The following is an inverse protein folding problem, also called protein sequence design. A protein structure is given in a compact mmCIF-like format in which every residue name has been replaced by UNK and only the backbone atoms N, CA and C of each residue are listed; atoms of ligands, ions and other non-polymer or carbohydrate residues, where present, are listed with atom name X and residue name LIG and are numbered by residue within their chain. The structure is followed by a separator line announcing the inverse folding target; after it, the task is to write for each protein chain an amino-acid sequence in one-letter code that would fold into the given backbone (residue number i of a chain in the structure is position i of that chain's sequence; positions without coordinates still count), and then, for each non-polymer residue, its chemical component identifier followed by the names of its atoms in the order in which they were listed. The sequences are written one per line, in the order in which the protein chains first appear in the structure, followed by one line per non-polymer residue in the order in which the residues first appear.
data_IF_293853709191
#
_entry.id   IF_293853709191
#
_cell.length_a   1.000
_cell.length_b   1.000
_cell.length_c   1.000
_cell.angle_alpha   90.00
_cell.angle_beta   90.00
_cell.angle_gamma   90.00
#
_symmetry.space_group_name_H-M   'P 1'
#
loop_
_entity.id
_entity.type
_entity.pdbx_description
1 polymer ?
#
# COMPACT_ATOMS: atom_id res chain seq x y z
N UNK A 1 -18.43 -9.60 12.53
CA UNK A 1 -17.81 -10.62 11.45
C UNK A 1 -19.19 -11.16 10.23
N UNK A 2 -20.36 -11.07 10.44
CA UNK A 2 -21.21 -11.38 9.80
C UNK A 2 -21.95 -10.18 9.00
N UNK A 3 -21.08 -9.22 9.25
CA UNK A 3 -21.47 -7.56 8.01
C UNK A 3 -20.71 -8.02 7.12
N UNK A 4 -19.21 -8.35 6.85
CA UNK A 4 -18.53 -8.35 6.22
C UNK A 4 -18.60 -9.10 5.18
N UNK A 5 -18.92 -10.69 5.53
CA UNK A 5 -19.84 -11.61 4.34
C UNK A 5 -21.00 -11.16 3.65
N UNK A 6 -21.54 -10.06 3.57
CA UNK A 6 -22.34 -9.92 2.78
C UNK A 6 -22.71 -8.54 1.55
N UNK A 7 -21.34 -8.09 1.93
CA UNK A 7 -21.21 -7.30 0.80
C UNK A 7 -20.47 -7.58 -0.09
N UNK A 8 -19.92 -9.10 0.12
CA UNK A 8 -19.14 -9.46 -0.70
C UNK A 8 -19.63 -10.97 -2.18
N UNK A 9 -21.32 -10.26 -2.28
CA UNK A 9 -22.01 -10.81 -3.32
C UNK A 9 -22.68 -10.23 -4.31
N UNK A 10 -21.46 -9.37 -5.01
CA UNK A 10 -21.89 -8.70 -6.45
C UNK A 10 -20.66 -8.54 -6.76
N UNK A 11 -19.83 -9.51 -7.13
CA UNK A 11 -18.47 -9.04 -8.24
C UNK A 11 -17.91 -7.96 -8.38
N UNK A 12 -17.45 -7.28 -7.40
CA UNK A 12 -16.72 -6.06 -7.00
C UNK A 12 -15.18 -6.80 -6.91
N UNK A 13 -14.20 -7.40 -7.99
CA UNK A 13 -13.15 -7.57 -7.11
C UNK A 13 -12.28 -6.72 -7.02
N UNK A 14 -11.82 -6.71 -5.41
CA UNK A 14 -11.07 -5.83 -4.55
C UNK A 14 -9.62 -5.87 -5.25
N UNK A 15 -9.05 -4.32 -5.32
CA UNK A 15 -7.55 -3.78 -5.63
C UNK A 15 -7.03 -4.26 -4.46
N UNK A 16 -5.81 -4.76 -4.42
CA UNK A 16 -5.58 -4.86 -3.48
C UNK A 16 -3.62 -4.18 -3.13
N UNK A 17 -3.23 -3.72 -3.08
CA UNK A 17 -2.03 -2.98 -3.30
C UNK A 17 -0.79 -2.30 -2.03
N UNK A 18 0.25 -2.83 -2.10
CA UNK A 18 1.31 -2.35 -0.95
C UNK A 18 2.36 -1.20 -1.44
N UNK A 19 2.63 -0.35 -1.44
CA UNK A 19 3.60 0.62 -1.58
C UNK A 19 4.76 0.59 -0.65
N UNK A 20 5.69 -0.54 -1.30
CA UNK A 20 7.11 -0.46 -0.75
C UNK A 20 7.91 0.73 -1.54
N UNK A 21 8.97 0.97 -0.62
CA UNK A 21 10.17 2.05 -0.96
C UNK A 21 11.00 1.12 -2.53
N UNK A 22 10.79 -0.07 -2.37
CA UNK A 22 11.82 -0.59 -3.70
C UNK A 22 10.60 -0.74 -4.78
N UNK A 23 9.90 -1.75 -3.72
CA UNK A 23 8.72 -2.00 -4.93
C UNK A 23 7.21 -2.06 -4.43
N UNK A 24 6.48 -1.66 -5.29
CA UNK A 24 4.99 -1.29 -5.34
C UNK A 24 4.54 -3.04 -5.67
N UNK A 25 3.60 -3.60 -4.76
CA UNK A 25 3.02 -4.79 -5.25
C UNK A 25 1.66 -4.51 -5.27
N UNK A 26 1.00 -5.28 -6.36
CA UNK A 26 -0.39 -4.85 -6.67
C UNK A 26 -1.27 -6.33 -7.34
N UNK A 27 -2.35 -6.37 -6.70
CA UNK A 27 -3.38 -7.77 -7.60
C UNK A 27 -4.55 -7.39 -6.74
N UNK A 28 -5.64 -8.82 -7.01
CA UNK A 28 -6.47 -8.91 -6.57
C UNK A 28 -6.64 -9.38 -5.20
N UNK A 29 -8.00 -9.12 -4.65
CA UNK A 29 -8.26 -9.60 -2.99
C UNK A 29 -8.80 -11.25 -2.99
N UNK A 30 -8.91 -11.70 -3.88
CA UNK A 30 -9.13 -13.22 -3.90
C UNK A 30 -8.12 -13.84 -4.34
N UNK A 31 -7.15 -13.26 -5.08
CA UNK A 31 -5.77 -14.21 -4.96
C UNK A 31 -4.59 -14.34 -3.92
N UNK A 32 -4.14 -15.81 -4.12
CA UNK A 32 -3.04 -16.06 -3.30
C UNK A 32 -2.49 -15.31 -2.88
N UNK A 33 -1.78 -14.11 -3.67
CA UNK A 33 -0.44 -13.55 -3.51
C UNK A 33 -0.36 -12.31 -5.00
N UNK A 34 0.00 -11.36 -5.05
CA UNK A 34 0.19 -9.78 -5.72
C UNK A 34 0.51 -10.40 -7.23
N UNK A 35 -0.55 -10.12 -8.00
CA UNK A 35 -0.42 -10.43 -9.66
C UNK A 35 0.49 -9.74 -10.46
N UNK A 36 1.37 -8.51 -9.67
CA UNK A 36 2.55 -7.99 -10.12
C UNK A 36 2.91 -7.28 -8.91
N UNK A 37 4.29 -6.98 -9.02
CA UNK A 37 5.53 -6.84 -8.42
C UNK A 37 6.58 -5.67 -8.82
N UNK A 38 6.09 -4.54 -8.93
CA UNK A 38 6.61 -3.78 -10.16
C UNK A 38 7.90 -2.44 -9.27
N UNK A 39 8.66 -2.24 -9.82
CA UNK A 39 9.59 -1.12 -9.00
C UNK A 39 8.98 -0.04 -8.62
N UNK A 40 9.11 0.64 -7.65
CA UNK A 40 8.13 1.99 -7.53
C UNK A 40 9.03 3.09 -7.60
N UNK A 41 9.32 3.25 -9.24
CA UNK A 41 10.27 3.99 -9.94
C UNK A 41 9.36 4.27 -11.05
N UNK A 42 8.88 5.09 -11.75
CA UNK A 42 8.63 6.03 -12.87
C UNK A 42 9.04 7.00 -13.79
N UNK A 43 8.95 6.96 -15.15
CA UNK A 43 9.73 7.81 -15.67
C UNK A 43 8.74 9.29 -15.99
N UNK A 44 9.58 10.24 -15.53
CA UNK A 44 9.16 11.59 -15.88
C UNK A 44 9.88 12.28 -16.66
N UNK A 45 9.76 13.48 -17.03
CA UNK A 45 10.55 14.30 -18.26
C UNK A 45 11.63 13.34 -18.59
N UNK A 46 11.96 11.79 -19.16
CA UNK A 46 12.76 11.07 -19.42
C UNK A 46 14.08 11.06 -18.64
N UNK A 47 13.28 10.89 -17.37
CA UNK A 47 14.43 11.16 -16.20
C UNK A 47 13.47 9.11 -15.23
N UNK A 48 14.33 8.27 -14.69
CA UNK A 48 13.55 7.09 -14.05
C UNK A 48 14.25 8.22 -12.49
N UNK A 49 12.78 8.35 -11.92
CA UNK A 49 12.32 8.66 -10.11
C UNK A 49 11.88 7.70 -9.37
N UNK A 50 12.16 7.68 -7.94
CA UNK A 50 11.45 6.83 -7.39
C UNK A 50 10.05 7.57 -6.77
N UNK A 51 9.23 6.79 -6.63
CA UNK A 51 8.13 7.57 -6.17
C UNK A 51 7.98 7.92 -4.88
N UNK A 52 8.91 7.38 -4.04
CA UNK A 52 9.23 8.28 -2.55
C UNK A 52 10.77 9.05 -2.63
N UNK A 53 10.73 10.09 -3.88
CA UNK A 53 11.38 10.67 -3.54
C UNK A 53 11.63 11.85 -4.43
N UNK A 54 10.04 12.72 -3.55
CA UNK A 54 9.54 13.71 -4.19
C UNK A 54 9.64 14.73 -3.02
N UNK A 55 9.75 16.12 -3.98
CA UNK A 55 10.47 17.28 -3.28
C UNK A 55 8.84 17.64 -2.79
N UNK A 56 7.38 17.70 -3.17
CA UNK A 56 6.17 18.41 -2.87
C UNK A 56 5.34 17.73 -2.98
N UNK A 57 4.16 18.26 -2.84
CA UNK A 57 2.88 17.40 -3.00
C UNK A 57 2.71 17.15 -4.40
N UNK A 58 2.75 18.47 -5.34
CA UNK A 58 2.33 18.44 -6.60
C UNK A 58 3.38 17.21 -7.52
N UNK A 59 4.73 17.10 -6.83
CA UNK A 59 6.01 16.59 -7.62
C UNK A 59 5.19 15.23 -7.13
N UNK A 60 4.64 14.54 -5.86
CA UNK A 60 4.28 13.45 -5.62
C UNK A 60 3.01 13.04 -6.75
N UNK A 61 2.47 14.10 -6.55
CA UNK A 61 0.78 13.98 -7.66
C UNK A 61 1.26 13.25 -8.95
N UNK A 62 2.30 13.46 -9.66
CA UNK A 62 2.60 13.42 -11.24
C UNK A 62 3.60 12.22 -11.05
N UNK A 63 4.46 11.99 -10.05
CA UNK A 63 4.90 10.75 -9.65
C UNK A 63 3.86 9.20 -9.53
N UNK A 64 2.74 9.44 -8.85
CA UNK A 64 1.70 8.31 -8.53
C UNK A 64 0.55 8.38 -9.16
N UNK A 65 0.59 9.43 -10.21
CA UNK A 65 -0.84 8.82 -11.48
C UNK A 65 0.62 8.43 -12.00
N UNK A 66 1.60 8.10 -13.03
CA UNK A 66 2.46 7.79 -13.75
C UNK A 66 2.65 6.32 -13.36
N UNK A 67 2.54 6.15 -11.40
CA UNK A 67 2.70 5.18 -11.06
C UNK A 67 1.13 3.81 -11.20
N UNK A 68 0.64 4.78 -10.89
CA UNK A 68 -1.05 4.34 -11.11
C UNK A 68 -1.55 3.81 -12.52
N UNK A 69 -1.12 4.48 -14.13
CA UNK A 69 -0.98 4.30 -14.87
C UNK A 69 -0.23 3.07 -15.07
N UNK A 70 0.79 2.46 -15.18
CA UNK A 70 1.52 1.21 -14.89
C UNK A 70 1.29 0.30 -14.37
N UNK A 71 -0.01 0.53 -13.23
CA UNK A 71 -0.56 0.03 -12.71
C UNK A 71 -1.88 -0.71 -12.96
N UNK A 72 -2.93 0.31 -13.41
CA UNK A 72 -4.11 -0.09 -14.18
C UNK A 72 -3.76 -0.33 -15.39
N UNK A 73 -3.28 0.18 -16.25
CA UNK A 73 -3.58 -0.33 -18.11
C UNK A 73 -1.98 -0.89 -18.46
N UNK A 74 -1.14 -1.30 -17.50
CA UNK A 74 -0.38 -2.07 -18.59
C UNK A 74 -0.01 -3.66 -17.28
N UNK A 75 -0.46 -3.63 -16.01
CA UNK A 75 -0.31 -5.12 -15.03
C UNK A 75 -1.61 -5.77 -14.41
N UNK A 76 -2.55 -4.99 -14.31
CA UNK A 76 -3.79 -5.58 -13.82
C UNK A 76 -5.04 -5.52 -14.82
N UNK A 77 -4.78 -4.90 -16.17
CA UNK A 77 -5.95 -4.20 -17.23
C UNK A 77 -7.32 -4.22 -16.93
N UNK A 78 -7.24 -3.19 -15.57
CA UNK A 78 -8.87 -3.01 -15.25
C UNK A 78 -9.19 -1.45 -15.58
N UNK A 79 -10.34 -1.00 -14.88
CA UNK A 79 -10.66 0.14 -15.46
C UNK A 79 -10.82 0.48 -13.61
N UNK A 80 -10.45 1.67 -13.59
CA UNK A 80 -10.29 2.20 -11.73
C UNK A 80 -11.80 2.24 -11.49
N UNK A 81 -12.59 2.61 -12.07
CA UNK A 81 -13.66 3.31 -11.70
C UNK A 81 -14.76 2.34 -10.97
N UNK A 82 -14.56 1.12 -11.63
CA UNK A 82 -15.53 -0.51 -11.23
C UNK A 82 -14.66 -0.83 -10.12
N UNK A 83 -14.07 -0.25 -9.49
CA UNK A 83 -13.17 -1.16 -8.45
C UNK A 83 -12.65 -0.68 -7.32
N UNK A 84 -13.41 -1.28 -6.21
CA UNK A 84 -12.56 -0.25 -4.98
C UNK A 84 -11.08 -1.17 -5.10
N UNK A 85 -10.26 -0.07 -4.14
CA UNK A 85 -9.32 -0.33 -3.59
C UNK A 85 -8.82 -0.46 -1.72
N UNK A 86 -8.12 -1.34 -1.48
CA UNK A 86 -7.61 -1.59 -0.32
C UNK A 86 -6.07 -0.65 -0.55
N UNK A 87 -5.31 0.04 0.47
CA UNK A 87 -3.90 0.37 0.22
C UNK A 87 -3.64 -0.14 1.64
N UNK A 88 -2.79 -1.20 2.02
CA UNK A 88 -2.13 -1.64 2.98
C UNK A 88 -0.99 -0.44 2.91
N UNK A 89 -0.89 -0.09 4.09
CA UNK A 89 0.52 1.54 4.34
C UNK A 89 0.79 0.80 5.83
N UNK A 90 2.37 1.09 6.08
CA UNK A 90 3.31 1.19 6.92
C UNK A 90 2.53 2.16 8.17
N UNK A 91 3.07 2.11 8.94
CA UNK A 91 2.79 3.23 10.50
C UNK A 91 3.63 4.48 10.16
N UNK A 92 4.56 4.57 9.09
CA UNK A 92 5.67 5.57 9.20
C UNK A 92 4.96 6.41 8.24
N UNK A 93 4.39 5.73 6.93
CA UNK A 93 3.56 6.60 5.95
C UNK A 93 2.99 7.99 6.14
N UNK A 94 4.30 8.90 5.31
CA UNK A 94 3.80 10.00 5.73
C UNK A 94 2.34 10.76 5.21
N UNK A 95 1.39 11.58 6.44
CA UNK A 95 0.32 12.39 5.82
C UNK A 95 -0.04 12.96 4.45
N UNK A 96 1.25 13.34 4.35
CA UNK A 96 1.58 13.95 2.62
C UNK A 96 1.18 12.94 1.70
N UNK A 97 1.94 11.82 1.78
CA UNK A 97 1.52 10.86 0.66
C UNK A 97 0.45 10.48 0.55
N UNK A 98 -0.17 10.06 1.94
CA UNK A 98 -1.58 9.59 1.86
C UNK A 98 -2.85 10.90 1.67
N UNK A 99 -2.84 11.73 1.94
CA UNK A 99 -3.74 12.81 0.90
C UNK A 99 -3.75 12.96 -0.36
N UNK A 100 -2.35 12.78 -1.22
CA UNK A 100 -1.95 12.95 -2.57
C UNK A 100 -2.83 11.75 -3.19
N UNK A 101 -2.13 10.29 -2.62
CA UNK A 101 -2.69 9.15 -3.16
C UNK A 101 -4.09 9.52 -3.18
N UNK A 102 -4.63 9.69 -2.22
CA UNK A 102 -6.08 9.79 -2.17
C UNK A 102 -6.60 10.75 -3.10
N UNK A 103 -6.14 11.84 -3.24
CA UNK A 103 -6.41 12.80 -4.56
C UNK A 103 -6.37 12.09 -5.81
N UNK A 104 -5.34 11.57 -6.15
CA UNK A 104 -5.08 10.75 -7.40
C UNK A 104 -6.09 10.05 -7.62
N UNK A 105 -6.15 8.96 -6.27
CA UNK A 105 -7.33 7.82 -6.59
C UNK A 105 -8.61 8.14 -6.83
N UNK A 106 -9.11 9.36 -6.63
CA UNK A 106 -10.62 9.68 -5.89
C UNK A 106 -10.60 10.82 -7.61
N UNK A 107 -9.54 11.75 -7.80
CA UNK A 107 -9.57 12.88 -8.47
C UNK A 107 -9.27 12.48 -9.72
N UNK A 108 -8.49 12.11 -9.66
CA UNK A 108 -7.61 11.30 -11.70
C UNK A 108 -8.26 9.90 -12.28
N UNK A 109 -8.48 9.20 -10.94
CA UNK A 109 -9.35 7.54 -11.40
C UNK A 109 -10.26 7.48 -11.21
N UNK A 110 -10.69 8.11 -10.55
CA UNK A 110 -12.15 8.82 -9.84
C UNK A 110 -12.71 6.95 -9.54
N UNK A 111 -11.81 6.12 -8.43
CA UNK A 111 -11.77 5.35 -8.00
C UNK A 111 -13.35 5.32 -6.98
N UNK A 112 -14.00 4.40 -7.26
CA UNK A 112 -15.38 4.32 -6.43
C UNK A 112 -15.39 4.20 -4.74
N UNK A 113 -14.31 3.46 -4.15
CA UNK A 113 -13.71 3.32 -2.88
C UNK A 113 -12.35 3.42 -2.36
N UNK A 114 -11.96 3.82 -1.38
CA UNK A 114 -10.27 3.60 -1.17
C UNK A 114 -10.53 2.94 0.35
N UNK A 115 -9.79 2.02 0.84
CA UNK A 115 -9.37 1.43 1.89
C UNK A 115 -8.18 1.92 2.69
N UNK A 116 -7.45 2.34 3.34
CA UNK A 116 -6.02 2.57 4.04
C UNK A 116 -6.06 1.38 4.97
N UNK A 117 -5.45 0.72 4.68
CA UNK A 117 -5.28 -0.58 5.97
C UNK A 117 -3.89 -0.96 6.35
N UNK A 118 -3.34 -0.91 8.00
CA UNK A 118 -2.63 -0.76 8.27
C UNK A 118 -1.86 -1.96 8.28
N UNK A 119 -0.54 -2.09 7.79
CA UNK A 119 -0.24 -3.21 7.56
C UNK A 119 0.56 -4.55 8.75
N UNK A 120 0.24 -3.87 9.82
CA UNK A 120 0.85 -4.89 10.80
C UNK A 120 -0.49 -5.42 11.31
N UNK A 121 -1.84 -4.60 11.30
CA UNK A 121 -3.17 -5.35 11.14
C UNK A 121 -2.94 -6.43 10.12
N UNK A 122 -2.61 -5.69 9.06
CA UNK A 122 -2.75 -7.11 7.84
C UNK A 122 -2.24 -8.45 7.79
N UNK A 123 -1.10 -8.11 8.62
CA UNK A 123 -0.42 -9.41 8.81
C UNK A 123 -1.12 -10.32 9.97
N UNK A 124 -1.84 -10.16 10.84
CA UNK A 124 -2.18 -10.89 11.86
C UNK A 124 -3.41 -11.65 11.47
N UNK A 125 -4.29 -10.97 10.39
CA UNK A 125 -5.65 -10.72 10.25
C UNK A 125 -5.25 -12.40 9.40
N UNK A 126 -4.89 -13.15 8.56
CA UNK A 126 -4.62 -14.37 8.03
C UNK A 126 -4.36 -15.59 9.46
N UNK A 127 -3.60 -14.98 10.39
CA UNK A 127 -2.99 -15.94 11.52
C UNK A 127 -4.46 -15.94 12.51
N UNK A 128 -5.41 -15.52 12.35
CA UNK A 128 -6.89 -15.20 13.06
C UNK A 128 -6.42 -14.86 14.49
N UNK A 129 -5.43 -14.00 14.59
CA UNK A 129 -4.53 -13.47 16.05
C UNK A 129 -5.35 -12.00 16.17
N UNK A 130 -5.45 -11.55 17.84
CA UNK A 130 -5.61 -10.61 17.72
C UNK A 130 -4.83 -9.67 18.72
N UNK A 131 -3.97 -10.56 19.19
CA UNK A 131 -2.36 -10.19 19.46
C UNK A 131 -1.66 -10.91 19.49
N UNK A 132 -0.31 -9.70 19.03
CA UNK A 132 0.88 -10.06 18.74
C UNK A 132 2.44 -9.12 18.73
N UNK A 133 3.13 -9.31 18.76
CA UNK A 133 4.60 -8.57 18.18
C UNK A 133 4.48 -8.57 16.83
N UNK A 134 4.52 -7.44 15.68
CA UNK A 134 4.62 -7.55 14.72
C UNK A 134 5.89 -7.20 14.34
N UNK A 135 6.82 -7.83 13.68
CA UNK A 135 8.08 -7.02 13.21
C UNK A 135 7.74 -6.62 11.67
N UNK A 136 8.11 -5.95 11.00
CA UNK A 136 7.59 -5.46 9.49
C UNK A 136 9.19 -4.82 9.02
N UNK A 137 9.78 -5.71 7.87
CA UNK A 137 11.41 -5.78 7.74
C UNK A 137 11.22 -5.29 6.22
N UNK A 138 11.16 -4.13 6.18
CA UNK A 138 11.37 -3.01 4.64
C UNK A 138 12.45 -3.09 4.16
N UNK A 139 12.68 -2.56 2.70
CA UNK A 139 13.54 -2.15 2.02
C UNK A 139 14.39 -1.37 3.05
N UNK A 140 14.27 -0.36 3.40
CA UNK A 140 15.22 0.88 3.97
C UNK A 140 14.97 0.82 5.44
N UNK A 141 14.02 0.25 6.44
CA UNK A 141 13.79 0.73 7.62
C UNK A 141 12.97 -0.82 8.13
N UNK A 142 13.09 -1.06 9.52
CA UNK A 142 12.36 -2.29 10.00
C UNK A 142 11.80 -1.74 11.01
N UNK A 143 10.63 -2.32 11.38
CA UNK A 143 9.34 -1.70 12.17
C UNK A 143 9.04 -2.62 12.89
N UNK A 144 8.95 -2.55 14.34
CA UNK A 144 8.46 -3.22 15.66
C UNK A 144 7.41 -2.78 16.16
N UNK A 145 6.00 -3.25 16.24
CA UNK A 145 4.44 -2.61 16.76
C UNK A 145 4.08 -4.03 17.32
N UNK A 146 4.16 -3.47 18.77
CA UNK A 146 2.76 -4.13 19.72
C UNK A 146 1.78 -3.87 19.23
N UNK A 147 0.60 -5.16 19.20
CA UNK A 147 -0.71 -5.07 18.53
C UNK A 147 -1.41 -5.85 19.91
N UNK A 148 -2.31 -5.49 21.21
CA UNK A 148 -3.22 -5.65 21.40
C UNK A 148 -4.71 -5.78 20.96
N UNK A 149 -5.07 -6.77 21.07
CA UNK A 149 -6.94 -6.99 20.64
C UNK A 149 -7.10 -5.74 19.86
N UNK A 150 -6.19 -6.38 18.94
CA UNK A 150 -6.91 -5.28 17.76
C UNK A 150 -6.18 -3.96 16.97
N UNK A 151 -5.72 -3.55 18.61
CA UNK A 151 -5.26 -2.48 18.41
C UNK A 151 -3.79 -2.02 18.88
N UNK A 152 -3.17 -1.40 17.79
CA UNK A 152 -1.54 -1.04 17.91
C UNK A 152 -1.20 -0.53 19.30
N UNK A 153 -0.33 -0.69 19.99
CA UNK A 153 0.38 0.04 21.18
C UNK A 153 0.97 1.38 20.55
N UNK A 154 0.98 1.90 20.46
CA UNK A 154 1.89 3.12 20.17
C UNK A 154 2.90 4.09 20.74
N UNK A 155 2.74 3.45 21.87
CA UNK A 155 3.78 3.91 22.65
C UNK A 155 5.23 3.46 23.00
N UNK A 156 4.50 2.13 22.17
CA UNK A 156 5.89 1.13 22.34
C UNK A 156 6.69 1.03 21.11
N UNK A 157 5.88 1.07 20.07
CA UNK A 157 6.42 1.06 18.94
C UNK A 157 7.74 1.48 18.50
N UNK A 158 8.63 0.47 17.73
CA UNK A 158 10.21 1.19 17.16
C UNK A 158 10.79 1.23 15.63
N UNK A 159 11.52 2.09 15.33
CA UNK A 159 11.84 1.69 13.97
C UNK A 159 12.95 1.83 14.43
N UNK A 160 13.65 1.08 13.33
CA UNK A 160 15.48 0.99 13.19
C UNK A 160 15.42 1.22 11.52
N UNK A 161 16.39 2.41 11.39
CA UNK A 161 17.43 2.85 10.09
C UNK A 161 17.29 1.54 9.10
N UNK A 162 17.37 0.10 9.83
CA UNK A 162 17.71 -1.41 8.92
C UNK A 162 16.97 -2.06 8.34
N UNK A 163 16.84 -1.94 7.09
CA UNK A 163 16.12 -2.65 6.30
C UNK A 163 16.73 -3.56 5.47
N UNK A 164 16.22 -4.16 4.05
CA UNK A 164 17.29 -4.87 3.36
C UNK A 164 18.25 -4.80 2.70
N UNK A 165 18.15 -2.67 2.59
CA UNK A 165 19.21 -2.33 1.21
C UNK A 165 20.19 -2.54 2.30
N UNK A 166 20.33 -2.44 3.78
CA UNK A 166 21.87 -2.59 4.33
C UNK A 166 22.30 -3.62 5.04
N UNK A 167 21.54 -4.86 4.30
CA UNK A 167 22.05 -6.51 4.12
C UNK A 167 22.80 -6.22 2.88
N UNK A 168 22.87 -5.73 2.07
CA UNK A 168 23.03 -5.78 0.61
C UNK A 168 24.21 -5.23 -0.11
N UNK A 169 24.62 -3.97 1.47
CA UNK A 169 26.03 -3.43 1.53
C UNK A 169 27.05 -4.21 2.12
#
# INVERSE_FOLDING_TARGET
MKALGSLVKRTCILLCWIFGTAYTKCGFGDETGPRAIIPSRVTVDGHERSVFDYRGGDDLYRLLVELMQKVYFRRLLVNPKDRPVVVVESLLTPSLFRNVLANVLFRHYEVSSVLLAPSHLMALLPLGLQTGLVLDIGHREAVCIPVYCGVPVLRSWQALPLGAQAVHR
#
